data_IF_383149323241
#
_entry.id   IF_383149323241
#
_cell.length_a   1.000
_cell.length_b   1.000
_cell.length_c   1.000
_cell.angle_alpha   90.00
_cell.angle_beta   90.00
_cell.angle_gamma   90.00
#
_symmetry.space_group_name_H-M   'P 1'
#
loop_
_entity.id
_entity.type
_entity.pdbx_description
1 polymer ?
#
# COMPACT_ATOMS: atom_id res chain seq x y z
N UNK A 1 -27.20 59.58 10.06
CA UNK A 1 -27.44 58.69 11.55
C UNK A 1 -28.01 57.52 10.71
N UNK A 2 -27.05 56.30 11.61
CA UNK A 2 -27.61 54.82 10.80
C UNK A 2 -28.17 54.27 11.62
N UNK A 3 -29.10 53.81 11.34
CA UNK A 3 -30.55 53.42 12.35
C UNK A 3 -30.19 51.86 12.33
N UNK A 4 -29.92 51.65 13.84
CA UNK A 4 -29.70 50.12 14.26
C UNK A 4 -30.87 49.00 13.68
N UNK A 5 -30.63 47.88 13.23
CA UNK A 5 -31.77 46.93 12.75
C UNK A 5 -31.35 46.15 14.18
N UNK A 6 -32.12 46.12 15.17
CA UNK A 6 -32.16 45.18 16.26
C UNK A 6 -33.23 43.65 15.81
N UNK A 7 -32.05 42.65 16.00
CA UNK A 7 -32.60 41.57 15.71
C UNK A 7 -32.81 40.56 16.92
N UNK A 8 -34.81 40.30 17.02
CA UNK A 8 -34.77 39.45 18.07
C UNK A 8 -35.24 38.38 18.28
N UNK A 9 -35.41 37.47 18.94
CA UNK A 9 -34.77 36.01 18.88
C UNK A 9 -35.74 35.01 17.79
N UNK A 10 -35.54 34.65 17.11
CA UNK A 10 -36.46 33.36 16.35
C UNK A 10 -36.88 32.17 17.25
N UNK A 11 -37.94 32.44 17.82
CA UNK A 11 -38.65 30.85 18.00
C UNK A 11 -38.81 29.94 17.31
N UNK A 12 -38.28 29.05 17.37
CA UNK A 12 -38.75 27.73 16.83
C UNK A 12 -39.20 26.57 17.69
N UNK A 13 -40.27 26.89 17.76
CA UNK A 13 -41.54 25.67 18.21
C UNK A 13 -42.78 26.30 17.09
N UNK A 14 -42.53 25.09 16.17
CA UNK A 14 -43.73 24.31 15.34
C UNK A 14 -42.81 22.84 15.13
N UNK A 15 -43.60 22.45 15.29
CA UNK A 15 -43.17 20.70 15.17
C UNK A 15 -43.12 20.25 13.94
N UNK A 16 -41.90 19.23 13.58
CA UNK A 16 -42.41 18.51 12.39
C UNK A 16 -41.90 16.85 12.96
N UNK A 17 -42.64 16.04 12.95
CA UNK A 17 -42.57 14.98 13.65
C UNK A 17 -41.93 14.13 12.09
N UNK A 18 -40.63 14.32 12.10
CA UNK A 18 -40.15 13.62 11.12
C UNK A 18 -39.37 12.15 11.74
N UNK A 19 -40.55 11.72 11.08
CA UNK A 19 -39.87 9.74 11.36
C UNK A 19 -38.64 10.12 10.84
N UNK A 20 -37.83 9.24 12.13
CA UNK A 20 -36.70 8.10 11.97
C UNK A 20 -37.01 7.33 11.28
N UNK A 21 -36.74 7.63 9.70
CA UNK A 21 -36.43 6.55 9.14
C UNK A 21 -35.48 5.75 9.74
N UNK A 22 -35.43 4.41 10.08
CA UNK A 22 -34.80 3.66 10.26
C UNK A 22 -33.34 3.43 9.67
N UNK A 23 -32.46 3.88 10.30
CA UNK A 23 -30.89 3.97 9.82
C UNK A 23 -30.53 2.70 9.40
N UNK A 24 -31.04 1.68 8.87
CA UNK A 24 -30.64 0.57 8.06
C UNK A 24 -29.25 0.58 8.59
N UNK A 25 -28.39 -0.26 9.04
CA UNK A 25 -26.96 -0.27 9.48
C UNK A 25 -26.25 -0.95 7.80
N UNK A 26 -25.86 0.49 7.46
CA UNK A 26 -24.70 0.54 6.34
C UNK A 26 -23.74 -0.49 7.08
N UNK A 27 -23.24 -1.35 6.30
CA UNK A 27 -22.17 -2.00 6.66
C UNK A 27 -21.15 -1.10 6.03
N UNK A 28 -20.41 -0.48 7.09
CA UNK A 28 -19.62 0.55 6.54
C UNK A 28 -18.36 -0.39 6.22
N UNK A 29 -17.89 -1.29 5.08
CA UNK A 29 -16.90 -1.96 4.44
C UNK A 29 -15.91 -1.59 5.30
N UNK A 30 -15.28 -2.16 6.21
CA UNK A 30 -14.23 -2.21 6.80
C UNK A 30 -12.65 -1.96 6.15
N UNK A 31 -13.13 -1.44 5.04
CA UNK A 31 -11.61 -1.55 3.82
C UNK A 31 -10.89 -0.06 3.44
N UNK A 32 -11.34 0.67 4.16
CA UNK A 32 -10.56 2.57 4.09
C UNK A 32 -9.26 2.28 4.91
N UNK A 33 -8.76 1.55 4.51
CA UNK A 33 -7.02 1.31 4.80
C UNK A 33 -6.40 1.96 3.58
N UNK A 34 -6.32 3.41 4.27
CA UNK A 34 -5.43 4.69 3.75
C UNK A 34 -3.95 3.55 2.75
N UNK A 35 -3.57 3.68 2.13
CA UNK A 35 -2.51 3.01 0.80
C UNK A 35 -0.97 3.79 1.84
N UNK A 36 -0.94 2.06 2.28
CA UNK A 36 0.54 2.46 3.18
C UNK A 36 1.51 2.65 2.37
N UNK A 37 2.34 3.23 1.99
CA UNK A 37 3.19 4.21 1.72
C UNK A 37 4.90 3.84 2.77
N UNK A 38 5.71 3.43 1.69
CA UNK A 38 7.36 3.20 2.64
C UNK A 38 8.19 4.04 1.94
N UNK A 39 8.99 4.95 2.41
CA UNK A 39 10.69 5.57 1.80
C UNK A 39 11.20 3.77 1.61
N UNK A 40 12.32 4.16 0.80
CA UNK A 40 13.13 2.92 0.73
C UNK A 40 13.80 2.15 2.33
N UNK A 41 14.08 2.93 3.16
CA UNK A 41 14.41 2.48 4.51
C UNK A 41 13.33 2.07 5.61
N UNK A 42 12.35 2.58 5.10
CA UNK A 42 11.47 2.05 5.70
C UNK A 42 10.83 0.97 5.22
N UNK A 43 10.75 0.76 4.18
CA UNK A 43 10.42 -0.70 2.70
C UNK A 43 11.41 -1.89 3.68
N UNK A 44 12.38 -1.49 3.80
CA UNK A 44 13.96 -2.53 4.21
C UNK A 44 13.19 -3.18 5.58
N UNK A 45 13.11 -2.23 6.24
CA UNK A 45 12.59 -2.41 7.79
C UNK A 45 11.21 -3.74 7.58
N UNK A 46 9.94 -2.73 7.37
CA UNK A 46 9.17 -2.74 7.90
C UNK A 46 8.22 -3.87 6.65
N UNK A 47 8.49 -3.90 5.82
CA UNK A 47 8.01 -4.80 4.05
C UNK A 47 8.98 -6.05 4.22
N UNK A 48 10.53 -5.51 4.16
CA UNK A 48 11.31 -6.70 3.61
C UNK A 48 11.94 -7.37 4.86
N UNK A 49 11.55 -6.91 6.24
CA UNK A 49 11.59 -7.60 7.30
C UNK A 49 13.79 -7.90 6.80
N UNK A 50 14.26 -6.70 6.60
CA UNK A 50 15.85 -7.06 6.70
C UNK A 50 16.16 -8.28 5.48
N UNK A 51 15.79 -8.78 4.94
CA UNK A 51 15.91 -10.04 3.93
C UNK A 51 16.51 -9.36 2.94
N UNK A 52 16.21 -8.39 2.26
CA UNK A 52 16.96 -7.58 1.20
C UNK A 52 18.24 -6.68 1.70
N UNK A 53 19.06 -6.52 1.66
CA UNK A 53 20.33 -5.29 1.56
C UNK A 53 19.58 -3.98 0.60
N UNK A 54 19.93 -2.81 1.17
CA UNK A 54 19.73 -1.30 0.69
C UNK A 54 20.15 -1.39 -0.88
N UNK A 55 21.57 -1.66 -1.19
CA UNK A 55 21.80 -1.60 -2.36
C UNK A 55 21.14 -2.30 -3.55
N UNK A 56 20.66 -4.01 -2.99
CA UNK A 56 19.98 -4.33 -4.26
C UNK A 56 18.63 -4.26 -4.34
N UNK A 57 18.09 -3.40 -3.33
CA UNK A 57 16.69 -2.43 -3.58
C UNK A 57 16.75 -1.44 -3.83
N UNK A 58 18.09 -0.88 -4.01
CA UNK A 58 17.77 0.80 -5.00
C UNK A 58 18.66 0.06 -6.06
N UNK A 59 19.65 -0.77 -6.64
CA UNK A 59 19.78 -1.54 -8.23
C UNK A 59 18.28 -1.92 -8.85
N UNK A 60 17.56 -2.73 -8.00
CA UNK A 60 16.09 -3.12 -8.49
C UNK A 60 15.59 -2.03 -9.41
N UNK A 61 15.24 -0.85 -8.48
CA UNK A 61 14.32 0.59 -8.70
C UNK A 61 15.17 1.25 -9.75
N UNK A 62 16.57 1.03 -9.82
CA UNK A 62 17.42 1.62 -10.59
C UNK A 62 17.17 1.28 -12.12
N UNK A 63 17.20 -0.74 -12.14
CA UNK A 63 16.37 -1.29 -13.08
C UNK A 63 15.03 -0.88 -13.95
N UNK A 64 13.98 -0.33 -12.84
CA UNK A 64 12.94 -0.28 -12.59
C UNK A 64 11.90 -1.65 -13.22
N UNK A 65 12.76 -2.59 -12.01
CA UNK A 65 11.66 -3.90 -11.63
C UNK A 65 11.15 -3.86 -10.62
N UNK A 66 11.19 -2.76 -9.75
CA UNK A 66 10.16 -2.61 -8.85
C UNK A 66 9.32 -1.37 -8.62
N UNK A 67 7.96 -1.68 -8.97
CA UNK A 67 7.32 -0.82 -9.05
C UNK A 67 7.80 0.67 -7.77
N UNK A 68 7.61 1.50 -8.75
CA UNK A 68 8.09 2.96 -7.63
C UNK A 68 7.87 4.47 -8.24
N UNK A 69 7.50 5.32 -7.37
CA UNK A 69 7.34 6.51 -7.14
C UNK A 69 8.06 7.49 -7.07
N UNK A 70 8.95 8.07 -8.38
CA UNK A 70 9.51 8.83 -7.76
C UNK A 70 9.47 10.45 -7.95
N UNK A 71 9.69 10.98 -6.76
CA UNK A 71 9.34 12.57 -6.10
C UNK A 71 10.84 13.29 -5.75
N UNK A 72 11.55 14.01 -7.13
CA UNK A 72 12.83 14.70 -7.31
C UNK A 72 13.75 13.47 -6.55
N UNK A 73 14.51 13.77 -5.59
CA UNK A 73 14.89 13.10 -4.65
C UNK A 73 14.60 11.81 -3.74
N UNK A 74 13.52 11.63 -3.70
CA UNK A 74 12.94 10.69 -3.25
C UNK A 74 12.27 9.17 -3.61
N UNK A 75 12.39 8.40 -3.09
CA UNK A 75 11.68 7.07 -3.73
C UNK A 75 10.58 7.11 -2.93
N UNK A 76 8.74 6.55 -3.32
CA UNK A 76 8.24 6.03 -2.47
C UNK A 76 7.96 4.73 -3.16
N UNK A 77 7.79 3.77 -2.46
CA UNK A 77 6.98 2.47 -2.79
C UNK A 77 5.61 2.39 -2.15
N UNK A 78 4.51 2.03 -3.00
CA UNK A 78 3.27 1.79 -2.20
C UNK A 78 3.13 -0.05 -1.88
N UNK A 79 2.23 -0.20 -1.03
CA UNK A 79 2.48 -1.33 -0.12
C UNK A 79 1.91 -2.30 -1.64
N UNK A 80 0.77 -1.89 -1.82
CA UNK A 80 -0.19 -2.82 -2.91
C UNK A 80 0.58 -3.07 -4.43
N UNK A 81 1.70 -2.04 -4.31
CA UNK A 81 1.99 -2.26 -5.74
C UNK A 81 3.11 -3.34 -5.57
N UNK A 82 4.16 -3.43 -4.33
CA UNK A 82 4.76 -4.49 -3.82
C UNK A 82 4.06 -5.72 -3.81
N UNK A 83 3.04 -5.97 -3.03
CA UNK A 83 2.34 -6.87 -2.59
C UNK A 83 2.27 -7.76 -4.21
N UNK A 84 1.63 -6.67 -5.59
CA UNK A 84 1.33 -7.37 -6.70
C UNK A 84 2.55 -7.85 -7.66
N UNK A 85 3.29 -6.99 -7.41
CA UNK A 85 4.82 -7.08 -7.83
C UNK A 85 6.05 -8.99 -7.43
N UNK A 86 5.21 -8.54 -5.80
CA UNK A 86 5.40 -9.87 -5.34
C UNK A 86 4.75 -11.33 -5.79
N UNK A 87 3.80 -11.39 -5.73
CA UNK A 87 2.97 -12.42 -6.49
C UNK A 87 3.25 -13.00 -7.56
N UNK A 88 3.54 -11.56 -9.02
CA UNK A 88 4.22 -11.83 -9.74
C UNK A 88 5.18 -12.66 -9.97
N UNK A 89 5.84 -12.01 -9.59
CA UNK A 89 7.51 -12.80 -9.29
C UNK A 89 7.34 -14.35 -8.91
N UNK A 90 6.73 -14.66 -7.85
CA UNK A 90 6.34 -15.95 -7.10
C UNK A 90 5.85 -16.90 -8.59
N UNK A 91 4.87 -16.31 -9.06
CA UNK A 91 4.25 -17.33 -10.27
C UNK A 91 4.97 -17.03 -11.53
N UNK A 92 5.91 -16.58 -11.76
CA UNK A 92 7.34 -16.39 -12.56
C UNK A 92 8.32 -17.25 -12.03
N UNK A 93 8.42 -17.31 -10.87
CA UNK A 93 9.47 -17.84 -9.87
C UNK A 93 9.09 -20.02 -10.41
N UNK A 94 7.89 -20.15 -10.14
CA UNK A 94 6.79 -21.98 -10.26
C UNK A 94 6.76 -22.15 -11.09
N UNK A 95 6.09 -20.89 -12.28
CA UNK A 95 5.61 -21.46 -13.99
C UNK A 95 7.13 -21.90 -14.99
N UNK A 96 8.39 -21.08 -14.64
CA UNK A 96 9.42 -21.44 -15.12
C UNK A 96 10.65 -22.49 -14.38
N UNK A 97 10.29 -23.87 -14.82
CA UNK A 97 11.33 -24.50 -14.40
C UNK A 97 11.05 -26.00 -15.26
N UNK A 98 11.50 -25.04 -16.99
CA UNK A 98 11.98 -26.10 -17.57
C UNK A 98 13.23 -26.52 -17.74
N UNK A 99 13.88 -26.40 -16.61
CA UNK A 99 15.50 -26.86 -15.85
C UNK A 99 15.62 -28.23 -15.30
N UNK A 100 15.36 -29.69 -15.21
CA UNK A 100 15.88 -30.19 -14.44
C UNK A 100 17.35 -29.88 -14.06
N UNK A 101 17.28 -29.62 -12.52
CA UNK A 101 18.59 -29.79 -12.05
C UNK A 101 19.58 -30.78 -12.53
N UNK A 102 20.98 -30.22 -13.15
CA UNK A 102 21.59 -31.56 -13.33
C UNK A 102 22.60 -31.42 -12.06
N UNK A 103 22.15 -32.18 -11.50
CA UNK A 103 23.32 -32.78 -10.34
C UNK A 103 24.51 -32.80 -10.79
N UNK A 104 25.37 -31.70 -10.52
CA UNK A 104 26.72 -32.08 -10.95
C UNK A 104 27.35 -33.17 -9.99
N UNK A 105 27.12 -34.60 -10.32
CA UNK A 105 27.76 -35.36 -9.32
C UNK A 105 29.75 -34.97 -9.23
N UNK A 106 29.56 -34.38 -8.31
CA UNK A 106 30.58 -34.46 -7.80
C UNK A 106 32.19 -35.38 -8.00
N UNK A 107 32.95 -34.75 -9.08
CA UNK A 107 34.04 -35.48 -9.38
C UNK A 107 34.87 -36.07 -7.96
N UNK A 108 34.65 -36.86 -7.11
CA UNK A 108 35.64 -37.60 -6.13
C UNK A 108 37.07 -37.58 -6.83
N UNK A 109 37.88 -36.52 -6.78
CA UNK A 109 39.39 -37.04 -7.12
C UNK A 109 40.05 -37.70 -5.75
N UNK A 110 39.89 -39.31 -5.39
CA UNK A 110 40.25 -39.71 -4.59
C UNK A 110 41.80 -39.64 -4.60
N UNK A 111 42.32 -38.81 -3.99
CA UNK A 111 43.57 -38.71 -3.44
C UNK A 111 44.54 -40.28 -2.52
#
# INVERSE_FOLDING_TARGET
MKRKLEYGPRNYDNEAPAKLLECDANPVAEDEKLPRMFTVKTALANYFQGTIGETKLREAIRKGEVPHIRIGAKIILREDALNAWMEEQEKQSTQRRDFPYVVLKGSGKRR
#
